data_IF_891226781763
#
_entry.id   IF_891226781763
#
_cell.length_a   1.000
_cell.length_b   1.000
_cell.length_c   1.000
_cell.angle_alpha   90.00
_cell.angle_beta   90.00
_cell.angle_gamma   90.00
#
_symmetry.space_group_name_H-M   'P 1'
#
loop_
_entity.id
_entity.type
_entity.pdbx_description
1 polymer ?
#
# COMPACT_ATOMS: atom_id res chain seq x y z
N UNK A 1 -38.42 -3.48 -31.33
CA UNK A 1 -37.09 -3.80 -32.41
C UNK A 1 -36.29 -3.13 -31.09
N UNK A 2 -35.20 -4.21 -31.06
CA UNK A 2 -34.04 -4.16 -30.21
C UNK A 2 -32.76 -3.78 -31.01
N UNK A 3 -31.92 -2.35 -30.64
CA UNK A 3 -30.74 -2.14 -31.62
C UNK A 3 -29.45 -2.70 -30.76
N UNK A 4 -28.29 -2.63 -31.17
CA UNK A 4 -27.59 -2.54 -30.47
C UNK A 4 -26.08 -1.68 -31.67
N UNK A 5 -25.19 -1.38 -30.64
CA UNK A 5 -24.23 -0.76 -31.33
C UNK A 5 -22.98 -1.18 -30.61
N UNK A 6 -21.73 -1.20 -31.16
CA UNK A 6 -20.51 -1.78 -30.70
C UNK A 6 -19.45 -0.86 -31.00
N UNK A 7 -18.75 -0.59 -29.94
CA UNK A 7 -17.82 0.63 -30.17
C UNK A 7 -16.78 0.15 -29.45
N UNK A 8 -15.16 0.11 -30.08
CA UNK A 8 -13.96 0.33 -29.35
C UNK A 8 -14.14 1.16 -28.22
N UNK A 9 -13.66 1.15 -27.25
CA UNK A 9 -13.35 1.98 -26.29
C UNK A 9 -11.48 1.95 -26.41
N UNK A 10 -11.01 3.91 -27.27
CA UNK A 10 -9.80 4.14 -27.66
C UNK A 10 -8.99 3.88 -25.97
N UNK A 11 -7.50 3.88 -26.41
CA UNK A 11 -6.67 4.56 -25.28
C UNK A 11 -5.98 5.70 -25.58
N UNK A 12 -7.19 5.72 -24.39
CA UNK A 12 -7.22 7.24 -24.06
C UNK A 12 -6.85 7.39 -22.68
N UNK A 13 -6.18 8.63 -21.99
CA UNK A 13 -5.24 8.85 -20.80
C UNK A 13 -6.70 9.83 -20.18
N UNK A 14 -7.95 9.85 -20.56
CA UNK A 14 -9.09 10.26 -20.07
C UNK A 14 -9.67 9.38 -19.35
N UNK A 15 -9.68 9.82 -17.94
CA UNK A 15 -10.87 8.77 -16.97
C UNK A 15 -12.33 9.34 -17.01
N UNK A 16 -13.33 8.93 -16.83
CA UNK A 16 -14.36 9.69 -16.85
C UNK A 16 -15.43 8.57 -17.50
N UNK A 17 -16.88 9.18 -16.92
CA UNK A 17 -18.50 8.78 -17.40
C UNK A 17 -18.47 9.03 -18.86
N UNK A 18 -18.88 7.89 -19.59
CA UNK A 18 -19.24 7.90 -20.77
C UNK A 18 -20.95 8.66 -20.96
N UNK A 19 -20.76 9.82 -21.59
CA UNK A 19 -21.94 10.16 -22.17
C UNK A 19 -22.66 9.83 -23.15
N UNK A 20 -23.70 9.07 -23.25
CA UNK A 20 -24.98 8.39 -23.96
C UNK A 20 -25.71 9.05 -24.62
N UNK A 21 -25.05 9.96 -26.28
CA UNK A 21 -26.48 10.30 -26.92
C UNK A 21 -27.35 9.44 -27.79
N UNK A 22 -28.38 9.67 -27.56
CA UNK A 22 -28.79 8.63 -28.58
C UNK A 22 -30.52 9.47 -29.12
N UNK A 23 -30.48 9.82 -30.70
CA UNK A 23 -31.28 10.46 -31.27
C UNK A 23 -32.21 9.31 -32.09
N UNK A 24 -33.02 9.25 -32.22
CA UNK A 24 -34.12 8.74 -33.23
C UNK A 24 -35.55 9.83 -33.51
N UNK A 25 -35.86 9.29 -34.31
CA UNK A 25 -37.36 9.37 -35.10
C UNK A 25 -37.92 8.00 -35.07
N UNK A 26 -39.33 8.20 -35.07
CA UNK A 26 -40.63 7.59 -35.90
C UNK A 26 -40.88 7.83 -37.20
N UNK A 27 -41.60 7.05 -37.84
CA UNK A 27 -42.24 7.14 -39.28
C UNK A 27 -42.94 8.12 -39.74
N UNK A 28 -43.33 8.87 -39.07
CA UNK A 28 -43.97 9.97 -39.07
C UNK A 28 -43.32 11.25 -38.53
N UNK A 29 -41.55 10.80 -38.57
CA UNK A 29 -40.58 12.38 -37.86
C UNK A 29 -41.15 12.57 -37.13
N UNK A 30 -41.27 12.31 -36.09
CA UNK A 30 -41.72 13.10 -34.23
C UNK A 30 -39.85 12.23 -34.10
N UNK A 31 -39.46 13.60 -33.37
CA UNK A 31 -38.01 12.83 -32.46
C UNK A 31 -38.42 12.70 -31.14
N UNK A 32 -37.66 11.70 -31.11
CA UNK A 32 -37.48 10.83 -29.28
C UNK A 32 -37.04 12.17 -28.77
N UNK A 33 -37.82 12.04 -27.31
CA UNK A 33 -37.61 12.82 -26.25
C UNK A 33 -36.91 12.49 -25.24
N UNK A 34 -35.75 13.42 -24.87
CA UNK A 34 -35.02 13.21 -23.85
C UNK A 34 -35.41 12.30 -22.51
N UNK A 35 -36.68 12.44 -22.46
CA UNK A 35 -36.98 11.78 -20.46
C UNK A 35 -37.54 10.61 -21.45
N UNK A 36 -37.67 9.74 -22.50
CA UNK A 36 -38.08 8.83 -23.32
C UNK A 36 -37.14 7.48 -22.95
N UNK A 37 -35.54 8.51 -22.74
CA UNK A 37 -34.40 7.29 -22.56
C UNK A 37 -33.62 6.88 -21.38
N UNK A 38 -34.14 5.89 -21.09
CA UNK A 38 -33.47 5.28 -20.00
C UNK A 38 -31.89 4.78 -19.75
N UNK A 39 -30.67 5.30 -19.53
CA UNK A 39 -29.51 4.42 -19.64
C UNK A 39 -29.58 3.97 -18.02
N UNK A 40 -29.55 2.62 -17.93
CA UNK A 40 -29.85 2.44 -16.94
C UNK A 40 -28.28 2.21 -15.91
N UNK A 41 -27.11 2.02 -16.92
CA UNK A 41 -25.87 2.13 -15.93
C UNK A 41 -25.01 2.76 -16.79
N UNK A 42 -24.22 4.06 -15.47
CA UNK A 42 -23.20 4.56 -16.08
C UNK A 42 -21.81 4.17 -17.01
N UNK A 43 -21.64 4.32 -17.82
CA UNK A 43 -20.20 3.06 -18.63
C UNK A 43 -19.15 4.48 -18.14
N UNK A 44 -18.09 3.84 -17.04
CA UNK A 44 -17.13 4.69 -16.99
C UNK A 44 -16.22 3.85 -17.56
N UNK A 45 -15.03 4.60 -17.75
CA UNK A 45 -13.76 4.32 -18.90
C UNK A 45 -12.44 4.60 -17.57
N UNK A 46 -11.94 3.68 -17.23
CA UNK A 46 -10.74 3.72 -16.78
C UNK A 46 -9.59 2.95 -17.05
N UNK A 47 -8.56 4.11 -17.07
CA UNK A 47 -7.42 3.68 -18.64
C UNK A 47 -5.94 4.42 -17.16
N UNK A 48 -6.36 4.40 -16.00
CA UNK A 48 -4.93 4.93 -15.06
C UNK A 48 -5.04 3.32 -14.13
N UNK A 49 -3.40 3.15 -14.06
CA UNK A 49 -2.87 1.79 -13.59
C UNK A 49 -2.95 2.43 -12.15
N UNK A 50 -3.19 1.61 -11.10
CA UNK A 50 -3.21 2.08 -9.73
C UNK A 50 -1.70 1.80 -9.42
N UNK A 51 -1.67 3.13 -8.56
CA UNK A 51 0.10 3.00 -7.88
C UNK A 51 -0.36 3.59 -6.10
N UNK A 52 0.50 3.17 -5.20
CA UNK A 52 0.51 2.97 -4.00
C UNK A 52 1.82 3.65 -3.53
N UNK A 53 1.86 4.56 -2.25
CA UNK A 53 2.41 4.96 -1.90
C UNK A 53 2.01 4.36 -0.10
N UNK A 54 3.24 4.07 0.92
CA UNK A 54 3.60 2.92 1.76
C UNK A 54 4.08 4.43 3.13
N UNK A 55 3.46 4.64 3.91
CA UNK A 55 3.98 5.56 5.05
C UNK A 55 4.05 4.33 6.50
N UNK A 56 4.56 4.72 6.95
CA UNK A 56 4.59 3.92 8.52
C UNK A 56 4.91 4.74 9.89
N UNK A 57 4.30 4.32 10.72
CA UNK A 57 3.82 4.78 12.03
C UNK A 57 3.99 3.76 13.12
N UNK A 58 5.42 3.43 13.96
CA UNK A 58 4.93 3.34 15.22
C UNK A 58 4.43 3.62 16.49
N UNK A 59 3.10 2.79 16.52
CA UNK A 59 2.26 3.20 17.42
C UNK A 59 2.78 3.00 18.76
N UNK A 60 3.67 1.97 19.15
CA UNK A 60 3.80 1.64 20.08
C UNK A 60 4.71 2.50 21.20
N UNK A 61 5.74 3.30 19.56
CA UNK A 61 6.93 3.66 20.27
C UNK A 61 7.09 5.14 19.39
N UNK A 62 6.06 6.47 19.62
CA UNK A 62 6.00 6.86 18.38
C UNK A 62 7.11 7.55 18.04
N UNK A 63 8.15 7.82 19.19
CA UNK A 63 9.59 9.06 19.01
C UNK A 63 10.60 7.95 18.43
N UNK A 64 10.15 6.59 17.56
CA UNK A 64 11.01 5.71 17.14
C UNK A 64 9.95 5.73 14.96
N UNK A 65 10.64 6.72 14.67
CA UNK A 65 10.62 6.99 12.89
C UNK A 65 10.93 6.06 12.48
N UNK A 66 10.12 4.77 11.25
CA UNK A 66 11.00 3.87 10.55
C UNK A 66 11.97 2.79 11.12
N UNK A 67 11.77 2.61 12.14
CA UNK A 67 12.35 1.61 13.29
C UNK A 67 11.07 1.01 14.22
N UNK A 68 11.41 -0.49 14.49
CA UNK A 68 10.68 -0.73 15.89
C UNK A 68 11.60 -2.09 16.76
N UNK A 69 11.32 -3.00 17.13
CA UNK A 69 11.11 -3.86 18.33
C UNK A 69 10.17 -4.97 18.11
N UNK A 70 10.14 -6.11 18.51
CA UNK A 70 9.18 -6.80 18.69
C UNK A 70 8.55 -6.59 19.42
N UNK A 71 7.14 -7.07 19.05
CA UNK A 71 6.35 -6.70 19.95
C UNK A 71 5.36 -5.36 20.04
N UNK A 72 6.11 -4.45 19.17
CA UNK A 72 5.74 -2.70 18.23
C UNK A 72 4.75 -3.25 17.70
N UNK A 73 3.38 -2.12 17.53
CA UNK A 73 2.57 -2.28 17.03
C UNK A 73 3.13 -1.34 16.28
N UNK A 74 2.60 -1.74 14.52
CA UNK A 74 3.13 -0.72 13.25
C UNK A 74 1.43 -0.42 12.43
N UNK A 75 1.43 0.85 12.42
CA UNK A 75 0.26 1.39 11.75
C UNK A 75 1.03 1.64 10.10
N UNK A 76 0.39 0.84 9.02
CA UNK A 76 1.20 0.97 7.61
C UNK A 76 -0.11 1.44 7.02
N UNK A 77 0.16 2.77 6.53
CA UNK A 77 -0.96 3.72 5.62
C UNK A 77 -0.40 3.66 4.03
N UNK A 78 -1.61 2.89 3.71
CA UNK A 78 -1.65 2.73 1.58
C UNK A 78 -2.05 3.62 1.14
N UNK A 79 -1.20 5.19 0.32
CA UNK A 79 -2.90 5.89 -0.14
C UNK A 79 -1.87 5.63 -1.99
N UNK A 80 -3.38 5.06 -2.39
CA UNK A 80 -3.76 4.94 -3.60
C UNK A 80 -3.86 6.54 -4.42
N UNK A 81 -3.50 6.29 -6.05
CA UNK A 81 -3.71 7.82 -6.78
C UNK A 81 -5.19 7.19 -7.33
N UNK A 82 -5.63 6.50 -6.77
CA UNK A 82 -6.95 6.34 -7.30
C UNK A 82 -8.01 5.08 -6.47
N UNK A 83 -9.34 4.97 -6.44
CA UNK A 83 -9.79 4.53 -5.56
C UNK A 83 -9.97 3.15 -6.08
N UNK A 84 -9.79 1.67 -4.88
CA UNK A 84 -9.70 0.72 -4.96
C UNK A 84 -11.13 0.02 -5.02
N UNK A 85 -11.09 -1.34 -4.98
CA UNK A 85 -12.31 -2.23 -5.43
C UNK A 85 -12.78 -2.84 -3.56
N UNK A 86 -13.56 -2.50 -3.38
CA UNK A 86 -14.09 -2.86 -2.28
C UNK A 86 -14.41 -4.16 -1.60
N UNK A 87 -14.73 -4.80 -3.20
CA UNK A 87 -15.52 -6.55 -3.27
C UNK A 87 -14.44 -6.78 -3.30
N UNK A 88 -14.62 -8.33 -3.13
CA UNK A 88 -13.62 -9.33 -3.22
C UNK A 88 -13.00 -9.59 -4.53
N UNK A 89 -11.88 -9.64 -4.39
CA UNK A 89 -10.56 -10.00 -3.30
C UNK A 89 -10.56 -8.23 -2.68
N UNK A 90 -10.95 -8.34 -1.02
CA UNK A 90 -10.40 -7.64 -0.06
C UNK A 90 -9.26 -6.99 -0.67
N UNK A 91 -8.86 -5.61 -0.63
CA UNK A 91 -7.25 -5.55 -0.76
C UNK A 91 -6.56 -5.47 0.77
N UNK A 92 -5.65 -6.57 0.35
CA UNK A 92 -4.47 -6.75 1.71
C UNK A 92 -3.17 -6.92 1.10
N UNK A 93 -2.06 -6.54 2.30
CA UNK A 93 -0.58 -6.37 2.35
C UNK A 93 -0.31 -7.80 2.48
N UNK A 94 0.74 -7.88 2.25
CA UNK A 94 1.68 -8.98 2.98
C UNK A 94 2.82 -8.41 2.97
N UNK A 95 3.81 -8.75 3.81
CA UNK A 95 5.06 -8.49 4.45
C UNK A 95 5.77 -9.89 4.70
N UNK A 96 6.80 -9.17 4.29
CA UNK A 96 8.68 -10.22 5.01
C UNK A 96 9.64 -9.40 5.43
N UNK A 97 9.84 -10.10 6.27
CA UNK A 97 11.32 -9.59 7.19
C UNK A 97 12.35 -9.57 6.26
N UNK A 98 13.14 -8.85 6.21
CA UNK A 98 14.68 -8.70 5.24
C UNK A 98 15.38 -9.34 6.52
N UNK A 99 15.94 -10.42 6.19
CA UNK A 99 17.80 -10.76 7.20
C UNK A 99 18.47 -9.83 6.50
N UNK A 100 19.49 -9.56 7.51
CA UNK A 100 20.57 -8.30 7.49
C UNK A 100 21.74 -8.93 6.91
N UNK A 101 21.49 -10.36 6.11
CA UNK A 101 22.96 -11.03 5.50
C UNK A 101 22.22 -11.47 4.23
N UNK A 102 21.02 -11.24 3.50
CA UNK A 102 20.37 -11.42 2.83
C UNK A 102 19.60 -12.91 2.33
N UNK A 103 19.27 -13.61 3.62
CA UNK A 103 18.26 -14.29 3.98
C UNK A 103 16.56 -13.94 4.20
N UNK A 104 15.53 -14.20 3.39
CA UNK A 104 14.46 -13.75 3.91
C UNK A 104 13.63 -14.33 5.41
N UNK A 105 13.58 -13.35 6.17
CA UNK A 105 12.99 -13.94 7.34
C UNK A 105 11.94 -14.57 7.07
N UNK A 106 10.38 -14.13 8.22
CA UNK A 106 9.34 -14.59 8.02
C UNK A 106 8.62 -13.83 7.42
N UNK A 107 7.69 -14.68 6.42
CA UNK A 107 7.19 -14.03 5.92
C UNK A 107 5.48 -14.10 6.07
N UNK A 108 4.51 -12.70 6.02
CA UNK A 108 2.87 -13.02 6.66
C UNK A 108 2.40 -12.63 5.39
N UNK A 109 1.19 -12.74 5.09
CA UNK A 109 0.24 -13.00 4.04
C UNK A 109 -1.36 -12.56 4.01
N UNK A 110 -1.88 -11.83 3.42
CA UNK A 110 -3.08 -11.78 3.45
C UNK A 110 -3.73 -10.83 4.70
N UNK A 111 -2.66 -10.35 5.04
CA UNK A 111 -2.91 -8.60 6.60
C UNK A 111 -4.32 -7.98 5.73
N UNK A 112 -5.54 -8.10 6.52
CA UNK A 112 -6.60 -7.12 6.12
C UNK A 112 -6.61 -6.04 7.02
N UNK A 113 -7.33 -4.96 6.15
CA UNK A 113 -7.17 -3.54 6.59
C UNK A 113 -7.64 -3.19 7.80
N UNK A 114 -7.72 -2.36 8.69
CA UNK A 114 -8.50 -1.88 9.63
C UNK A 114 -9.47 -0.68 9.14
N UNK A 115 -9.13 -0.45 8.55
CA UNK A 115 -10.05 0.82 8.10
C UNK A 115 -9.54 1.08 6.69
N UNK A 116 -10.52 2.03 5.69
CA UNK A 116 -10.72 2.53 4.18
C UNK A 116 -10.76 4.31 4.99
N UNK A 117 -11.00 5.39 3.91
CA UNK A 117 -11.27 6.35 4.02
C UNK A 117 -10.81 7.22 2.79
N UNK A 118 -11.04 8.21 2.56
CA UNK A 118 -11.12 9.03 1.35
C UNK A 118 -11.87 8.47 -0.30
N UNK A 119 -12.61 8.02 0.03
CA UNK A 119 -13.10 7.04 -1.06
C UNK A 119 -12.65 6.34 -1.68
N UNK A 120 -12.33 5.04 -0.60
CA UNK A 120 -11.24 3.64 -0.77
C UNK A 120 -10.10 3.77 -1.58
N UNK A 121 -9.48 5.23 -0.84
CA UNK A 121 -8.06 5.31 -1.78
C UNK A 121 -7.17 5.13 -0.87
N UNK A 122 -7.59 5.31 0.98
CA UNK A 122 -6.41 5.66 1.94
C UNK A 122 -6.56 4.29 2.36
N UNK A 123 -6.19 3.26 2.91
CA UNK A 123 -6.21 1.93 3.52
C UNK A 123 -5.19 1.85 4.71
N UNK A 124 -5.64 1.62 5.49
CA UNK A 124 -5.33 1.74 7.04
C UNK A 124 -4.88 0.45 7.68
N UNK A 125 -3.71 -0.27 7.87
CA UNK A 125 -3.83 -1.67 8.46
C UNK A 125 -2.78 -2.11 9.45
N UNK A 126 -2.87 -2.79 10.47
CA UNK A 126 -1.87 -2.62 11.56
C UNK A 126 -0.95 -3.88 11.52
N UNK A 127 0.09 -4.21 12.21
CA UNK A 127 1.28 -5.26 11.93
C UNK A 127 1.80 -4.97 13.47
N UNK A 128 1.79 -6.53 13.78
CA UNK A 128 2.72 -6.51 15.07
C UNK A 128 4.06 -7.28 14.36
N UNK A 129 5.05 -6.40 15.22
CA UNK A 129 5.88 -7.22 15.01
C UNK A 129 6.56 -8.38 15.37
N UNK A 130 7.50 -8.85 14.84
CA UNK A 130 8.33 -10.34 15.06
C UNK A 130 8.69 -10.26 16.28
N UNK A 131 9.45 -10.83 17.32
CA UNK A 131 10.43 -10.51 18.20
C UNK A 131 11.56 -11.19 18.10
N UNK A 132 11.66 -12.61 17.11
CA UNK A 132 12.61 -13.26 16.71
C UNK A 132 14.08 -12.36 16.39
N UNK A 133 14.71 -13.00 16.71
CA UNK A 133 16.28 -11.69 15.89
C UNK A 133 16.49 -12.41 14.38
N UNK A 134 15.91 -13.55 14.01
CA UNK A 134 16.10 -13.82 12.56
C UNK A 134 15.19 -12.94 11.76
N UNK A 135 13.82 -12.18 12.35
CA UNK A 135 13.27 -11.55 11.61
C UNK A 135 13.83 -10.07 11.15
N UNK A 136 14.82 -9.79 12.32
CA UNK A 136 15.93 -8.34 12.14
C UNK A 136 16.38 -7.67 10.60
N UNK A 137 15.93 -6.59 10.66
CA UNK A 137 16.34 -6.01 8.82
C UNK A 137 15.02 -4.99 8.62
N UNK A 138 15.04 -5.24 7.20
CA UNK A 138 14.07 -4.01 6.70
C UNK A 138 12.85 -4.84 6.53
N UNK A 139 11.53 -3.93 6.65
CA UNK A 139 9.96 -4.68 6.33
C UNK A 139 9.62 -4.30 5.24
N UNK A 140 9.75 -5.24 4.22
CA UNK A 140 8.85 -5.19 2.85
C UNK A 140 7.73 -5.64 2.47
N UNK A 141 7.07 -4.52 2.08
CA UNK A 141 5.29 -4.84 1.81
C UNK A 141 5.21 -4.94 0.82
N UNK A 142 4.29 -5.71 0.43
CA UNK A 142 3.63 -5.54 -1.03
C UNK A 142 2.19 -5.74 -1.02
N UNK A 143 1.34 -4.70 -1.58
CA UNK A 143 0.00 -4.34 -1.79
C UNK A 143 -1.11 -5.62 -2.70
N UNK A 144 -1.37 -6.48 -2.40
CA UNK A 144 -2.21 -7.40 -3.08
C UNK A 144 -3.90 -6.55 -3.14
N UNK A 145 -4.25 -6.10 -4.34
CA UNK A 145 -5.30 -4.76 -4.66
C UNK A 145 -5.77 -4.76 -6.19
N UNK A 146 -7.00 -4.66 -6.68
CA UNK A 146 -7.79 -4.16 -7.31
C UNK A 146 -7.99 -2.68 -7.75
N UNK A 147 -7.99 -2.17 -8.78
CA UNK A 147 -9.19 -0.74 -8.74
C UNK A 147 -10.26 -0.99 -9.22
N UNK A 148 -11.65 -0.19 -9.45
CA UNK A 148 -12.69 -0.78 -10.07
C UNK A 148 -12.71 -1.27 -10.95
N UNK A 149 -11.45 -0.87 -11.98
CA UNK A 149 -12.18 -1.75 -13.80
C UNK A 149 -11.29 -2.99 -13.54
N UNK A 150 -11.00 -3.76 -12.27
CA UNK A 150 -10.09 -4.94 -12.14
C UNK A 150 -8.93 -5.07 -12.09
N UNK A 151 -8.24 -3.75 -12.95
CA UNK A 151 -6.87 -4.03 -12.72
C UNK A 151 -6.22 -4.33 -11.49
N UNK A 152 -5.03 -5.16 -11.56
CA UNK A 152 -4.26 -5.04 -10.34
C UNK A 152 -3.17 -3.87 -9.98
N UNK A 153 -3.09 -4.16 -8.58
CA UNK A 153 -1.64 -3.16 -8.52
C UNK A 153 -0.21 -3.32 -8.75
N UNK A 154 0.22 -3.03 -10.08
CA UNK A 154 1.34 -3.36 -10.69
C UNK A 154 2.80 -2.62 -9.90
N UNK A 155 2.40 -1.38 -9.69
CA UNK A 155 3.75 -1.16 -8.66
C UNK A 155 3.34 -0.17 -7.74
N UNK A 156 4.45 -0.47 -6.96
CA UNK A 156 4.75 0.01 -5.18
C UNK A 156 5.14 0.99 -5.52
N UNK A 157 5.31 2.24 -5.07
CA UNK A 157 5.55 3.23 -4.95
C UNK A 157 5.99 3.34 -3.84
N UNK A 158 7.56 2.80 -3.24
CA UNK A 158 8.57 2.88 -1.96
C UNK A 158 8.09 3.92 -1.63
N UNK A 159 7.69 4.16 -0.50
CA UNK A 159 7.42 4.62 0.79
C UNK A 159 8.71 4.62 1.47
N UNK A 160 8.77 5.37 2.86
CA UNK A 160 10.34 4.96 4.18
C UNK A 160 10.18 3.61 4.07
N UNK A 161 11.56 3.53 4.25
CA UNK A 161 11.84 1.48 4.77
C UNK A 161 11.60 1.52 6.19
N UNK A 162 10.78 0.52 6.72
CA UNK A 162 10.57 -0.06 8.02
C UNK A 162 11.37 -0.88 8.00
N UNK A 163 12.53 -0.55 9.50
CA UNK A 163 13.17 -1.43 9.57
C UNK A 163 12.68 -2.32 11.48
N UNK A 164 13.12 -3.27 11.90
CA UNK A 164 13.44 -3.94 12.60
C UNK A 164 14.01 -4.64 13.51
N UNK A 165 14.69 -4.42 14.39
CA UNK A 165 15.82 -4.49 15.37
C UNK A 165 15.60 -5.04 16.92
N UNK A 166 15.86 -6.41 16.97
CA UNK A 166 15.40 -7.01 17.96
C UNK A 166 16.66 -7.46 18.95
N UNK A 167 18.29 -7.20 17.88
CA UNK A 167 19.27 -7.51 18.80
C UNK A 167 19.90 -6.09 20.14
N UNK A 168 19.98 -6.42 21.19
CA UNK A 168 20.53 -5.54 22.00
C UNK A 168 21.85 -5.12 21.68
N UNK A 169 22.75 -3.90 22.09
CA UNK A 169 24.26 -3.49 21.57
C UNK A 169 24.86 -4.68 22.24
N UNK A 170 25.79 -4.86 21.44
CA UNK A 170 27.00 -5.68 22.08
C UNK A 170 27.76 -5.19 23.22
N UNK A 171 27.94 -5.58 24.22
CA UNK A 171 28.79 -4.95 25.15
C UNK A 171 30.47 -4.73 24.24
N UNK A 172 31.07 -3.67 24.55
CA UNK A 172 32.23 -3.20 24.12
C UNK A 172 33.00 -3.06 25.02
N UNK A 173 34.07 -3.74 24.98
CA UNK A 173 35.52 -3.32 26.14
C UNK A 173 36.56 -2.13 26.01
N UNK A 174 36.41 -1.24 26.95
CA UNK A 174 36.75 0.05 26.74
C UNK A 174 38.71 -0.31 27.38
N UNK A 175 39.06 -0.59 26.30
CA UNK A 175 40.48 -0.25 26.65
C UNK A 175 41.27 1.25 26.79
N UNK A 176 41.45 1.46 27.92
CA UNK A 176 42.17 3.06 28.40
C UNK A 176 43.43 2.53 28.07
N UNK A 177 43.86 3.33 26.84
CA UNK A 177 45.05 3.77 26.58
C UNK A 177 45.26 4.98 26.66
N UNK A 178 46.35 4.48 27.70
CA UNK A 178 47.64 5.61 28.69
C UNK A 178 48.67 5.90 27.05
N UNK A 179 48.51 7.78 26.66
CA UNK A 179 49.40 7.96 25.88
C UNK A 179 50.71 8.18 26.04
N UNK A 180 50.47 8.61 27.66
CA UNK A 180 51.77 9.23 28.47
C UNK A 180 52.40 7.90 28.80
N UNK A 181 53.46 7.70 28.51
CA UNK A 181 54.84 6.54 29.06
C UNK A 181 54.89 6.10 30.22
N UNK A 182 53.93 6.56 31.07
CA UNK A 182 54.56 6.73 32.98
C UNK A 182 53.53 5.82 33.61
N UNK A 183 53.54 4.53 34.02
CA UNK A 183 53.08 3.95 34.45
C UNK A 183 51.09 3.81 34.48
N UNK A 184 50.98 2.77 34.50
CA UNK A 184 49.54 2.24 34.59
C UNK A 184 48.91 2.97 35.96
N UNK A 185 48.13 3.49 35.95
CA UNK A 185 47.48 3.84 37.28
C UNK A 185 46.36 2.94 37.74
N UNK A 186 46.92 1.54 38.46
CA UNK A 186 45.82 0.69 38.79
C UNK A 186 44.76 1.05 39.21
N UNK A 187 43.57 0.81 38.89
CA UNK A 187 42.11 0.64 39.40
C UNK A 187 41.47 2.06 39.52
N UNK A 188 40.58 2.30 38.91
CA UNK A 188 39.28 2.52 39.21
C UNK A 188 38.67 2.07 38.35
N UNK A 189 37.47 1.14 39.29
CA UNK A 189 36.33 0.61 38.66
C UNK A 189 35.44 1.70 38.89
#
# INVERSE_FOLDING_TARGET
>A
TVWYHAFNVPEITQQGFVTIGITATDLATNPLQPDDVTIPNNLYIDNVVPEATFTYENVSNPSLTNIGIGGDTIRVTVTMNEPLLTSEPIPSINYTYGYGDGEDGTSVTGQVPESTSNGDSVWVFQVILSDSVQDDGDLNFELVAKDRSNTSVTQLVNGNTFRVDNQPPVAFETGLISTHGLNPVQGWI
#
